data_IF_198757804815
#
_entry.id   IF_198757804815
#
_cell.length_a   1.000
_cell.length_b   1.000
_cell.length_c   1.000
_cell.angle_alpha   90.00
_cell.angle_beta   90.00
_cell.angle_gamma   90.00
#
_symmetry.space_group_name_H-M   'P 1'
#
loop_
_entity.id
_entity.type
_entity.pdbx_description
1 polymer ?
#
# COMPACT_ATOMS: atom_id res chain seq x y z
N UNK A 1 8.77 -2.12 9.56
CA UNK A 1 8.21 -3.40 8.59
C UNK A 1 8.07 -3.90 9.86
N UNK A 2 6.34 -4.19 10.14
CA UNK A 2 6.24 -5.20 10.81
C UNK A 2 6.46 -7.01 10.96
N UNK A 3 7.81 -7.00 11.52
CA UNK A 3 8.53 -8.29 11.21
C UNK A 3 7.78 -9.49 11.96
N UNK A 4 6.79 -9.52 12.69
CA UNK A 4 6.23 -10.70 12.76
C UNK A 4 4.16 -10.55 12.85
N UNK A 5 3.73 -9.52 12.44
CA UNK A 5 2.24 -9.14 12.12
C UNK A 5 2.36 -8.68 10.79
N UNK A 6 1.54 -9.92 10.13
CA UNK A 6 0.64 -9.78 8.89
C UNK A 6 0.46 -8.23 8.97
N UNK A 7 -0.57 -7.60 9.69
CA UNK A 7 -0.90 -6.60 9.42
C UNK A 7 -0.86 -6.13 10.65
N UNK A 8 -0.25 -4.47 11.04
CA UNK A 8 -0.22 -3.78 11.71
C UNK A 8 -1.37 -2.48 11.67
N UNK A 9 -2.19 -1.96 12.79
CA UNK A 9 -2.86 -1.12 12.56
C UNK A 9 -2.04 0.46 13.42
N UNK A 10 -2.47 1.41 12.89
CA UNK A 10 -2.49 2.63 13.44
C UNK A 10 -3.24 3.19 13.31
N UNK A 11 -3.46 4.25 14.41
CA UNK A 11 -4.54 5.20 14.57
C UNK A 11 -3.96 6.41 14.55
N UNK A 12 -4.41 7.65 13.71
CA UNK A 12 -3.50 9.10 13.40
C UNK A 12 -4.45 9.65 14.63
N UNK A 13 -3.50 10.35 15.67
CA UNK A 13 -4.02 11.16 16.24
C UNK A 13 -5.00 12.49 16.30
N UNK A 14 -4.52 12.82 15.12
CA UNK A 14 -5.28 14.27 14.78
C UNK A 14 -6.66 14.07 14.44
N UNK A 15 -7.14 12.94 13.97
CA UNK A 15 -8.51 12.50 13.38
C UNK A 15 -9.11 11.51 13.29
N UNK A 16 -8.17 10.31 14.15
CA UNK A 16 -8.99 9.55 13.89
C UNK A 16 -8.75 8.49 13.33
N UNK A 17 -8.15 8.94 11.68
CA UNK A 17 -8.19 7.66 10.46
C UNK A 17 -7.36 6.87 10.91
N UNK A 18 -7.56 5.51 10.20
CA UNK A 18 -6.97 4.43 10.05
C UNK A 18 -6.01 4.05 9.10
N UNK A 19 -4.64 3.85 9.27
CA UNK A 19 -3.61 3.41 8.75
C UNK A 19 -3.33 1.54 8.81
N UNK A 20 -3.70 0.38 7.98
CA UNK A 20 -3.65 -0.79 7.80
C UNK A 20 -2.07 -0.84 6.96
N UNK A 21 -1.47 -1.10 7.83
CA UNK A 21 0.32 -1.46 7.32
C UNK A 21 0.28 -3.36 7.00
N UNK A 22 -0.26 -3.75 5.57
CA UNK A 22 0.18 -5.34 5.92
C UNK A 22 1.40 -5.59 4.60
N UNK A 23 2.15 -7.03 5.25
CA UNK A 23 3.30 -7.37 4.64
C UNK A 23 2.90 -8.65 4.32
N UNK A 24 2.84 -9.02 3.20
CA UNK A 24 2.40 -10.25 2.46
C UNK A 24 3.82 -11.17 2.44
N UNK A 25 4.34 -10.62 2.90
CA UNK A 25 6.02 -11.51 2.50
C UNK A 25 6.22 -12.97 1.89
N UNK A 26 5.22 -13.37 3.79
CA UNK A 26 5.21 -14.92 3.97
C UNK A 26 4.06 -15.89 3.71
N UNK A 27 3.35 -14.86 2.92
CA UNK A 27 1.81 -15.79 2.37
C UNK A 27 2.18 -16.84 1.38
N UNK A 28 1.67 -17.32 1.29
CA UNK A 28 1.71 -18.59 0.34
C UNK A 28 1.22 -18.33 -0.82
N UNK A 29 -0.11 -18.05 -0.55
CA UNK A 29 -1.43 -17.95 -1.57
C UNK A 29 -2.49 -17.01 -1.44
N UNK A 30 -3.56 -16.78 -2.15
CA UNK A 30 -4.74 -15.89 -2.11
C UNK A 30 -5.39 -16.08 -0.83
N UNK A 31 -5.83 -17.66 -0.95
CA UNK A 31 -6.34 -18.30 0.14
C UNK A 31 -6.26 -18.19 1.57
N UNK A 32 -5.03 -18.38 1.96
CA UNK A 32 -4.33 -18.01 2.59
C UNK A 32 -4.66 -16.53 3.36
N UNK A 33 -4.38 -15.52 2.41
CA UNK A 33 -4.64 -14.02 2.78
C UNK A 33 -6.19 -14.15 3.30
N UNK A 34 -6.97 -14.77 2.17
CA UNK A 34 -8.67 -14.97 2.79
C UNK A 34 -8.78 -15.02 4.19
N UNK A 35 -7.91 -16.49 4.12
CA UNK A 35 -8.16 -17.20 5.65
C UNK A 35 -8.05 -16.22 6.81
N UNK A 36 -7.09 -15.47 6.90
CA UNK A 36 -7.18 -14.53 7.72
C UNK A 36 -7.95 -13.29 7.84
N UNK A 37 -8.63 -12.94 7.12
CA UNK A 37 -9.40 -11.96 7.06
C UNK A 37 -9.03 -10.56 6.27
N UNK A 38 -7.88 -10.91 4.99
CA UNK A 38 -7.26 -9.32 4.55
C UNK A 38 -8.53 -8.69 3.62
N UNK A 39 -9.63 -9.15 3.37
CA UNK A 39 -10.75 -8.56 2.61
C UNK A 39 -11.47 -7.70 3.50
N UNK A 40 -11.55 -8.06 4.91
CA UNK A 40 -12.14 -6.76 5.50
C UNK A 40 -11.12 -5.76 5.70
N UNK A 41 -10.13 -5.70 5.77
CA UNK A 41 -8.61 -4.61 5.48
C UNK A 41 -9.72 -3.82 4.17
N UNK A 42 -9.68 -4.16 3.28
CA UNK A 42 -9.45 -3.92 2.00
C UNK A 42 -10.49 -3.49 1.81
N UNK A 43 -11.65 -3.65 2.11
CA UNK A 43 -13.03 -3.23 1.94
C UNK A 43 -13.35 -2.05 2.86
N UNK A 44 -12.40 -1.36 4.38
CA UNK A 44 -12.17 -0.75 4.76
C UNK A 44 -12.32 0.81 4.09
N UNK A 45 -12.72 1.88 5.07
CA UNK A 45 -12.70 3.36 4.13
C UNK A 45 -11.39 3.68 5.18
N UNK A 46 -10.11 2.99 4.98
CA UNK A 46 -8.65 3.36 5.54
C UNK A 46 -7.62 3.30 4.36
N UNK A 47 -6.44 4.02 4.84
CA UNK A 47 -5.49 3.80 4.05
C UNK A 47 -4.87 2.49 4.46
N UNK A 48 -4.47 2.00 3.60
CA UNK A 48 -4.03 0.76 3.34
C UNK A 48 -2.67 0.80 2.05
N UNK A 49 -1.42 0.03 3.20
CA UNK A 49 -0.33 0.18 2.60
C UNK A 49 -0.23 -1.54 2.57
N UNK A 50 -0.13 -2.05 1.55
CA UNK A 50 0.31 -3.22 1.14
C UNK A 50 1.69 -3.60 0.52
N UNK A 51 2.39 -4.63 1.05
CA UNK A 51 3.84 -4.93 0.82
C UNK A 51 3.70 -6.31 0.28
N UNK A 52 4.19 -6.86 -1.17
CA UNK A 52 4.87 -7.64 -1.46
C UNK A 52 2.83 -7.94 -2.29
N UNK A 53 2.63 -6.67 -3.01
CA UNK A 53 1.00 -7.01 -2.84
C UNK A 53 0.69 -8.23 -4.52
N UNK A 54 1.79 -8.20 -4.93
CA UNK A 54 1.36 -9.40 -5.98
C UNK A 54 1.13 -10.63 -5.70
N UNK A 55 1.25 -10.91 -3.91
CA UNK A 55 0.87 -12.11 -3.66
C UNK A 55 -0.59 -12.39 -3.32
N UNK A 56 -0.96 -11.04 -3.68
CA UNK A 56 -2.71 -11.52 -3.64
C UNK A 56 -3.49 -10.12 -5.18
N UNK A 57 -2.81 -9.86 -5.91
CA UNK A 57 -3.33 -9.09 -7.19
C UNK A 57 -5.05 -9.28 -7.39
N UNK A 58 -5.67 -10.32 -7.04
CA UNK A 58 -7.24 -10.57 -7.13
C UNK A 58 -7.87 -10.45 -6.23
N UNK A 59 -7.36 -9.78 -5.36
CA UNK A 59 -8.18 -9.30 -4.47
C UNK A 59 -7.76 -7.80 -3.97
N UNK A 60 -6.58 -7.06 -4.76
CA UNK A 60 -6.28 -5.43 -5.23
C UNK A 60 -7.72 -4.69 -5.43
N UNK A 61 -8.06 -3.54 -5.10
CA UNK A 61 -8.77 -2.86 -5.53
C UNK A 61 -8.26 -2.81 -7.13
N UNK A 62 -9.19 -2.18 -7.88
CA UNK A 62 -9.14 -1.67 -9.42
C UNK A 62 -8.50 -0.46 -9.39
N UNK A 63 -9.02 0.35 -8.39
CA UNK A 63 -8.01 1.66 -8.37
C UNK A 63 -7.02 2.09 -7.28
N UNK A 64 -5.96 2.34 -7.54
CA UNK A 64 -4.86 2.07 -6.47
C UNK A 64 -3.94 3.37 -6.47
N UNK A 65 -2.81 3.39 -5.83
CA UNK A 65 -1.70 3.89 -6.31
C UNK A 65 -0.44 2.94 -5.64
N UNK A 66 0.43 2.74 -7.12
CA UNK A 66 0.96 1.30 -7.47
C UNK A 66 2.61 2.18 -7.32
N UNK A 67 3.43 1.86 -6.42
CA UNK A 67 4.98 2.28 -6.01
C UNK A 67 5.60 0.59 -6.21
N UNK A 68 6.50 1.17 -7.01
CA UNK A 68 7.57 0.01 -6.81
C UNK A 68 9.03 0.94 -6.72
N UNK A 69 9.75 0.17 -5.90
CA UNK A 69 11.32 0.96 -5.20
C UNK A 69 12.25 -0.33 -6.19
N UNK A 70 13.19 0.56 -6.73
CA UNK A 70 13.95 -0.24 -7.31
C UNK A 70 15.53 -0.11 -6.68
N UNK A 71 16.57 -1.13 -6.69
CA UNK A 71 17.80 -0.80 -6.33
C UNK A 71 18.61 0.02 -7.44
N UNK A 72 18.93 0.75 -7.80
CA UNK A 72 19.86 1.39 -8.45
C UNK A 72 21.56 1.57 -8.28
N UNK A 73 22.02 1.44 -7.02
CA UNK A 73 23.31 1.46 -6.17
C UNK A 73 23.03 1.23 -4.87
N UNK A 74 24.05 0.99 -3.94
CA UNK A 74 23.88 0.76 -2.44
C UNK A 74 23.18 1.91 -1.99
N UNK A 75 23.38 2.98 -2.06
CA UNK A 75 22.73 4.50 -1.69
C UNK A 75 21.68 4.73 -2.43
N UNK A 76 21.67 4.47 -3.65
CA UNK A 76 20.28 4.94 -5.01
C UNK A 76 18.99 4.04 -4.76
N UNK A 77 18.17 4.55 -5.23
CA UNK A 77 16.62 3.91 -5.16
C UNK A 77 16.01 4.60 -6.39
N UNK A 78 15.37 4.00 -7.12
CA UNK A 78 14.19 4.59 -8.08
C UNK A 78 13.32 4.23 -7.56
N UNK A 79 11.95 5.19 -7.13
CA UNK A 79 10.66 5.30 -7.35
C UNK A 79 9.72 5.50 -8.07
N UNK A 80 9.02 4.30 -8.99
CA UNK A 80 8.17 4.06 -9.91
C UNK A 80 7.06 4.69 -9.57
N UNK A 81 6.04 5.49 -9.85
CA UNK A 81 4.63 5.36 -9.21
C UNK A 81 3.36 5.44 -10.09
N UNK A 82 2.81 4.48 -9.85
CA UNK A 82 1.60 4.66 -11.24
C UNK A 82 0.27 4.49 -10.22
N UNK A 83 -0.49 5.81 -10.48
CA UNK A 83 -1.56 6.01 -9.93
C UNK A 83 -2.93 5.82 -11.38
N UNK A 84 -3.76 4.34 -10.62
CA UNK A 84 -5.23 4.07 -11.42
C UNK A 84 -6.20 5.12 -10.30
N UNK A 85 -7.51 5.19 -11.26
CA UNK A 85 -8.57 6.27 -10.39
C UNK A 85 -8.31 7.27 -10.26
N UNK A 86 -9.26 8.12 -10.13
CA UNK A 86 -9.15 9.60 -10.49
C UNK A 86 -8.56 10.11 -9.13
N UNK A 87 -8.80 9.53 -7.50
CA UNK A 87 -8.51 9.82 -6.32
C UNK A 87 -7.05 9.66 -6.35
N UNK A 88 -6.49 8.69 -7.16
CA UNK A 88 -4.94 8.56 -6.51
C UNK A 88 -4.09 9.12 -7.75
N UNK A 89 -4.83 9.78 -8.89
CA UNK A 89 -4.05 10.75 -10.25
C UNK A 89 -3.98 12.01 -9.61
N UNK A 90 -5.07 12.21 -8.55
CA UNK A 90 -5.18 13.66 -7.78
C UNK A 90 -3.82 13.52 -6.88
N UNK A 91 -4.07 12.63 -6.07
CA UNK A 91 -2.69 12.67 -4.84
C UNK A 91 -1.39 12.21 -5.66
N UNK A 92 -1.33 11.74 -6.68
CA UNK A 92 0.12 11.83 -7.49
C UNK A 92 0.26 13.10 -7.89
N UNK A 93 -0.51 13.51 -8.32
CA UNK A 93 -0.30 15.44 -8.88
C UNK A 93 -0.01 15.92 -7.68
N UNK A 94 -0.81 16.23 -6.68
CA UNK A 94 -0.28 17.20 -5.42
C UNK A 94 1.25 16.47 -4.39
N UNK A 95 1.31 15.58 -5.05
CA UNK A 95 2.44 14.91 -4.59
C UNK A 95 3.72 15.77 -5.20
N UNK A 96 3.91 15.40 -6.85
CA UNK A 96 4.76 16.09 -7.26
C UNK A 96 4.81 17.61 -7.22
N UNK A 97 3.50 18.22 -6.74
CA UNK A 97 3.57 19.68 -6.80
C UNK A 97 4.36 19.91 -5.77
N UNK A 98 4.07 19.29 -4.37
CA UNK A 98 4.38 19.77 -3.03
C UNK A 98 5.87 19.09 -2.62
N UNK A 99 6.55 18.03 -3.46
CA UNK A 99 7.96 17.40 -3.30
C UNK A 99 8.91 18.12 -4.54
N UNK A 100 8.42 18.59 -5.57
CA UNK A 100 9.44 19.11 -6.59
C UNK A 100 9.15 20.37 -7.83
N UNK A 101 7.49 20.38 -6.78
CA UNK A 101 7.22 22.02 -8.09
C UNK A 101 6.78 21.81 -8.72
N UNK A 102 6.06 20.94 -9.55
CA UNK A 102 6.09 20.50 -11.05
C UNK A 102 4.71 19.41 -11.17
#
# INVERSE_FOLDING_TARGET
>A
SPTFTLISEYRRPRDGAWLYHVDLYRIASVEEAIGFGLEDYLDDDALILVEWPERVLPLLPEERLWIRIEMISGTKRLLRMQATGERYQALLRAFRERAFGV
#
